data_IF_842057889960
#
_entry.id   IF_842057889960
#
_cell.length_a   1.000
_cell.length_b   1.000
_cell.length_c   1.000
_cell.angle_alpha   90.00
_cell.angle_beta   90.00
_cell.angle_gamma   90.00
#
_symmetry.space_group_name_H-M   'P 1'
#
loop_
_entity.id
_entity.type
_entity.pdbx_description
1 polymer ?
#
# COMPACT_ATOMS: atom_id res chain seq x y z
N UNK A 1 -0.31 -20.90 -16.47
CA UNK A 1 -0.16 -21.56 -15.19
C UNK A 1 0.28 -20.15 -13.88
N UNK A 2 -0.46 -20.51 -13.05
CA UNK A 2 -0.07 -19.54 -11.78
C UNK A 2 -0.15 -19.55 -10.78
N UNK A 3 0.42 -18.72 -9.31
CA UNK A 3 0.39 -19.31 -8.25
C UNK A 3 0.30 -18.11 -7.76
N UNK A 4 0.01 -18.15 -6.30
CA UNK A 4 -0.54 -16.74 -5.57
C UNK A 4 0.40 -16.57 -4.09
N UNK A 5 0.65 -15.22 -4.18
CA UNK A 5 1.70 -15.16 -3.03
C UNK A 5 0.89 -14.51 -2.02
N UNK A 6 1.26 -14.49 -0.69
CA UNK A 6 0.65 -13.90 0.13
C UNK A 6 1.35 -12.95 1.13
N UNK A 7 0.99 -11.99 1.32
CA UNK A 7 2.14 -10.18 2.04
C UNK A 7 1.49 -10.22 2.97
N UNK A 8 2.13 -9.38 3.99
CA UNK A 8 1.55 -9.01 5.62
C UNK A 8 2.08 -8.34 5.83
N UNK A 9 2.24 -7.05 5.79
CA UNK A 9 3.49 -5.86 6.14
C UNK A 9 2.37 -5.15 7.83
N UNK A 10 3.49 -4.87 8.78
CA UNK A 10 2.76 -4.26 9.99
C UNK A 10 3.75 -3.55 10.44
N UNK A 11 3.78 -1.73 10.52
CA UNK A 11 4.82 -0.71 10.92
C UNK A 11 4.39 0.27 11.38
N UNK A 12 5.13 1.24 12.33
CA UNK A 12 4.05 1.95 13.49
C UNK A 12 5.63 2.85 13.42
N UNK A 13 5.22 4.02 13.68
CA UNK A 13 6.28 5.24 13.79
C UNK A 13 6.30 6.35 14.24
N UNK A 14 6.46 7.45 15.20
CA UNK A 14 6.06 8.11 15.92
C UNK A 14 6.36 9.33 14.75
N UNK A 15 5.19 10.69 14.46
CA UNK A 15 5.47 11.49 14.14
C UNK A 15 5.23 13.15 14.92
N UNK A 16 5.98 14.48 14.74
CA UNK A 16 5.64 15.48 15.03
C UNK A 16 4.27 16.08 15.13
N UNK A 17 4.07 15.84 14.24
CA UNK A 17 2.86 16.08 13.64
C UNK A 17 1.68 16.01 14.12
N UNK A 18 0.49 17.25 14.00
CA UNK A 18 -0.84 17.02 14.79
C UNK A 18 -1.76 15.76 14.49
N UNK A 19 -2.64 14.84 14.91
CA UNK A 19 -3.08 13.83 14.83
C UNK A 19 -4.23 14.79 13.45
N UNK A 20 -5.09 15.40 13.39
CA UNK A 20 -5.42 16.16 12.31
C UNK A 20 -4.86 16.01 10.91
N UNK A 21 -3.22 16.37 10.90
CA UNK A 21 -2.60 16.98 9.96
C UNK A 21 -2.65 15.60 9.29
N UNK A 22 -1.83 14.51 10.23
CA UNK A 22 -1.78 12.97 9.75
C UNK A 22 -2.93 12.97 9.08
N UNK A 23 -3.89 12.99 9.68
CA UNK A 23 -5.00 12.23 9.22
C UNK A 23 -5.64 12.94 7.66
N UNK A 24 -5.66 13.99 7.73
CA UNK A 24 -6.11 14.97 6.12
C UNK A 24 -4.79 14.37 5.56
N UNK A 25 -3.84 13.48 5.55
CA UNK A 25 -2.46 13.27 4.77
C UNK A 25 -3.51 12.08 4.15
N UNK A 26 -3.29 11.29 5.20
CA UNK A 26 -3.67 9.80 4.93
C UNK A 26 -5.16 9.47 4.41
N UNK A 27 -6.12 10.34 4.53
CA UNK A 27 -7.60 10.18 3.96
C UNK A 27 -7.25 10.87 2.91
N UNK A 28 -6.33 11.64 2.26
CA UNK A 28 -6.58 11.95 1.15
C UNK A 28 -5.57 11.00 0.08
N UNK A 29 -6.46 10.32 -0.89
CA UNK A 29 -5.63 8.60 -1.24
C UNK A 29 -4.53 9.07 -2.39
N UNK A 30 -5.03 10.29 -3.39
CA UNK A 30 -3.82 10.47 -4.42
C UNK A 30 -3.29 10.88 -3.95
N UNK A 31 -2.83 11.74 -2.57
CA UNK A 31 -1.60 12.59 -1.71
C UNK A 31 -0.82 11.78 -0.97
N UNK A 32 -1.96 10.59 -0.69
CA UNK A 32 -1.01 9.59 0.42
C UNK A 32 -0.78 8.99 -1.01
N UNK A 33 -0.92 8.10 -1.56
CA UNK A 33 -0.40 7.70 -2.96
C UNK A 33 0.84 8.12 -3.67
N UNK A 34 0.73 9.58 -3.76
CA UNK A 34 2.07 9.98 -4.47
C UNK A 34 3.35 9.92 -3.64
N UNK A 35 3.43 9.46 -2.27
CA UNK A 35 4.64 8.66 -1.55
C UNK A 35 4.82 7.07 -2.02
N UNK A 36 3.93 6.62 -2.39
CA UNK A 36 4.05 5.48 -2.83
C UNK A 36 5.27 4.84 -3.92
N UNK A 37 6.52 4.35 -3.91
CA UNK A 37 7.22 4.24 -4.75
C UNK A 37 6.78 2.98 -5.76
N UNK A 38 7.18 3.01 -6.74
CA UNK A 38 7.07 2.52 -8.44
C UNK A 38 5.48 2.08 -8.74
N UNK A 39 4.80 3.50 -8.41
CA UNK A 39 3.13 3.52 -8.92
C UNK A 39 3.60 4.17 -10.44
N UNK A 40 2.95 3.30 -11.30
CA UNK A 40 2.63 3.55 -12.69
C UNK A 40 1.67 5.04 -12.77
N UNK A 41 0.25 4.35 -12.48
CA UNK A 41 -0.93 4.97 -13.07
C UNK A 41 -1.74 4.77 -11.46
N UNK A 42 -2.86 6.05 -10.77
CA UNK A 42 -3.50 5.76 -10.05
C UNK A 42 -4.79 6.29 -10.41
N UNK A 43 -5.80 5.38 -10.70
CA UNK A 43 -7.03 6.02 -11.14
C UNK A 43 -8.22 6.08 -10.61
N UNK A 44 -8.66 6.85 -10.61
CA UNK A 44 -10.15 7.38 -9.59
C UNK A 44 -11.30 6.66 -9.94
N UNK A 45 -11.62 5.48 -9.53
CA UNK A 45 -13.37 4.83 -9.78
C UNK A 45 -14.37 5.22 -9.50
N UNK A 46 -14.14 6.66 -8.54
CA UNK A 46 -15.46 7.28 -7.97
C UNK A 46 -15.65 6.40 -6.60
N UNK A 47 -16.28 6.96 -5.98
CA UNK A 47 -16.59 6.47 -4.65
C UNK A 47 -15.76 5.93 -3.72
N UNK A 48 -14.69 6.80 -4.01
CA UNK A 48 -13.59 6.71 -2.96
C UNK A 48 -12.50 5.31 -3.19
N UNK A 49 -12.70 4.73 -4.78
CA UNK A 49 -12.33 3.81 -4.70
C UNK A 49 -11.08 4.21 -6.02
N UNK A 50 -10.37 3.51 -6.30
CA UNK A 50 -8.76 3.81 -6.80
C UNK A 50 -8.52 2.77 -7.28
N UNK A 51 -8.15 2.50 -8.48
CA UNK A 51 -7.17 1.46 -8.80
C UNK A 51 -5.99 1.66 -9.21
N UNK A 52 -4.52 1.06 -8.67
CA UNK A 52 -3.39 0.71 -8.46
C UNK A 52 -2.90 0.35 -9.75
N UNK A 53 -1.77 0.72 -10.72
CA UNK A 53 -1.73 -0.01 -11.53
C UNK A 53 -0.07 0.27 -11.32
N UNK A 54 0.73 -0.63 -10.84
CA UNK A 54 2.21 0.12 -10.47
C UNK A 54 3.12 -0.76 -11.48
N UNK A 55 4.81 -0.15 -11.57
CA UNK A 55 5.48 -0.01 -12.35
C UNK A 55 5.52 -1.96 -12.58
N UNK A 56 5.81 -2.08 -14.24
CA UNK A 56 6.18 -3.44 -14.64
C UNK A 56 7.58 -3.88 -13.62
N UNK A 57 7.66 -5.01 -13.35
CA UNK A 57 9.02 -5.64 -13.22
C UNK A 57 9.47 -6.75 -14.09
N UNK A 58 10.83 -6.75 -14.77
CA UNK A 58 11.21 -7.84 -15.50
C UNK A 58 12.37 -7.59 -15.90
N UNK A 59 13.03 -8.43 -16.84
CA UNK A 59 14.26 -8.67 -17.19
C UNK A 59 14.28 -8.45 -18.80
N UNK A 60 15.06 -7.63 -19.31
CA UNK A 60 15.30 -7.50 -20.67
C UNK A 60 14.00 -7.04 -21.00
N UNK A 61 13.23 -7.39 -22.32
CA UNK A 61 12.19 -6.98 -22.75
C UNK A 61 10.95 -7.65 -22.11
N UNK A 62 10.93 -8.88 -21.09
CA UNK A 62 10.39 -10.05 -20.75
C UNK A 62 10.00 -8.84 -19.30
N UNK A 63 8.23 -8.82 -19.10
CA UNK A 63 8.11 -8.38 -18.07
C UNK A 63 7.28 -9.64 -17.36
N UNK A 64 8.10 -9.82 -16.10
CA UNK A 64 7.40 -10.63 -15.12
C UNK A 64 6.28 -10.82 -14.44
N UNK A 65 6.20 -9.60 -14.13
CA UNK A 65 5.13 -8.76 -12.73
C UNK A 65 4.41 -7.66 -12.95
N UNK A 66 3.15 -7.47 -13.07
CA UNK A 66 2.60 -5.82 -12.99
C UNK A 66 1.53 -6.03 -12.23
N UNK A 67 1.79 -5.72 -11.54
CA UNK A 67 0.74 -5.38 -10.16
C UNK A 67 -0.13 -4.56 -9.93
N UNK A 68 -1.40 -5.17 -10.52
CA UNK A 68 -2.84 -4.00 -10.69
C UNK A 68 -3.74 -4.72 -9.65
N UNK A 69 -4.15 -3.41 -9.11
CA UNK A 69 -5.16 -4.22 -7.74
C UNK A 69 -6.39 -2.82 -7.36
N UNK A 70 -7.37 -2.92 -7.19
CA UNK A 70 -8.27 -1.49 -6.60
C UNK A 70 -8.69 -1.75 -5.44
N UNK A 71 -8.42 -0.50 -4.39
CA UNK A 71 -8.84 -0.69 -3.28
C UNK A 71 -10.03 0.37 -3.00
N UNK A 72 -11.23 0.05 -2.46
CA UNK A 72 -12.19 1.01 -1.39
C UNK A 72 -12.02 1.65 -0.31
N UNK A 73 -11.60 2.75 -0.30
CA UNK A 73 -10.88 3.71 1.08
C UNK A 73 -12.69 4.00 2.06
N UNK A 74 -12.19 3.72 3.30
CA UNK A 74 -13.28 4.40 4.22
C UNK A 74 -11.98 5.42 5.36
N UNK A 75 -13.01 6.63 5.78
CA UNK A 75 -12.11 6.97 6.50
C UNK A 75 -12.81 7.81 7.41
N UNK A 76 -12.52 7.54 8.61
CA UNK A 76 -13.18 7.72 9.81
C UNK A 76 -12.77 8.78 10.82
N UNK A 77 -12.88 10.08 10.82
CA UNK A 77 -11.83 11.38 11.76
C UNK A 77 -12.15 10.65 13.09
N UNK A 78 -13.27 10.26 13.73
CA UNK A 78 -13.58 10.04 14.95
C UNK A 78 -12.61 8.96 15.66
N UNK A 79 -12.49 7.92 14.71
CA UNK A 79 -11.64 6.50 15.15
C UNK A 79 -10.35 6.91 14.73
N UNK A 80 -10.17 8.37 14.12
CA UNK A 80 -8.91 8.40 13.32
C UNK A 80 -8.17 7.56 12.50
N UNK A 81 -9.19 6.68 11.69
CA UNK A 81 -8.37 5.14 11.11
C UNK A 81 -9.09 5.73 9.27
N UNK A 82 -8.04 4.69 8.56
CA UNK A 82 -8.34 4.78 7.16
C UNK A 82 -8.19 3.61 7.08
N UNK A 83 -9.44 3.15 6.51
CA UNK A 83 -9.23 1.79 5.88
C UNK A 83 -9.41 1.47 4.35
N UNK A 84 -8.89 0.43 4.10
CA UNK A 84 -9.30 0.01 2.70
C UNK A 84 -9.52 -1.59 2.31
N UNK A 85 -9.97 -1.67 1.23
CA UNK A 85 -10.75 -3.35 1.28
C UNK A 85 -10.38 -3.14 -0.21
N UNK A 86 -10.39 -4.70 -0.68
CA UNK A 86 -10.04 -4.62 -2.00
C UNK A 86 -11.96 -4.73 -2.70
N UNK A 87 -11.58 -4.25 -3.85
CA UNK A 87 -12.52 -4.13 -4.86
C UNK A 87 -12.27 -5.53 -6.18
N UNK A 88 -13.15 -6.28 -5.85
CA UNK A 88 -13.22 -7.58 -7.09
C UNK A 88 -13.48 -7.09 -7.67
N UNK A 89 -12.88 -7.97 -9.02
CA UNK A 89 -12.58 -8.51 -10.03
C UNK A 89 -11.75 -6.92 -11.00
N UNK A 90 -10.89 -6.85 -10.61
CA UNK A 90 -9.80 -5.71 -10.57
C UNK A 90 -8.62 -5.76 -10.42
N UNK A 91 -7.78 -6.39 -11.83
CA UNK A 91 -6.63 -6.76 -11.96
C UNK A 91 -6.10 -8.49 -11.36
N UNK A 92 -4.68 -7.96 -10.77
CA UNK A 92 -4.47 -9.53 -10.22
C UNK A 92 -4.24 -10.04 -8.51
N UNK A 93 -4.53 -9.09 -8.10
CA UNK A 93 -4.16 -8.64 -6.17
C UNK A 93 -5.11 -8.23 -5.79
N UNK A 94 -5.60 -8.34 -4.39
CA UNK A 94 -6.26 -8.42 -3.87
C UNK A 94 -5.59 -7.58 -2.09
N UNK A 95 -5.81 -6.34 -1.92
CA UNK A 95 -4.82 -5.89 -1.03
C UNK A 95 -6.09 -5.31 -0.30
N UNK A 96 -5.93 -5.54 1.32
CA UNK A 96 -6.60 -4.61 2.31
C UNK A 96 -5.58 -4.45 3.51
N UNK A 97 -6.46 -3.70 4.23
CA UNK A 97 -5.35 -2.82 4.98
C UNK A 97 -5.94 -1.35 5.79
N UNK A 98 -5.60 -0.57 6.70
CA UNK A 98 -5.29 0.80 7.20
C UNK A 98 -4.77 1.22 7.69
N UNK A 99 -4.33 2.84 8.34
CA UNK A 99 -3.54 3.21 8.91
C UNK A 99 -4.88 3.50 10.40
N UNK A 100 -3.80 3.80 11.47
CA UNK A 100 -4.41 3.95 12.60
C UNK A 100 -3.41 5.08 13.26
N UNK A 101 -4.04 6.24 13.83
CA UNK A 101 -3.65 7.45 14.35
C UNK A 101 -4.44 7.44 16.08
N UNK A 102 -3.11 7.78 16.81
CA UNK A 102 -2.88 7.47 18.43
C UNK A 102 -2.50 9.11 18.70
N UNK A 103 -2.80 9.64 19.51
CA UNK A 103 -2.00 10.76 19.66
C UNK A 103 -0.78 10.31 20.79
N UNK A 104 0.35 10.92 20.39
CA UNK A 104 1.29 10.47 21.71
C UNK A 104 1.98 11.87 22.18
N UNK A 105 2.98 12.07 22.87
CA UNK A 105 3.71 12.88 23.49
C UNK A 105 4.49 13.64 22.19
N UNK A 106 4.85 12.81 21.71
CA UNK A 106 5.65 13.80 20.54
C UNK A 106 4.50 14.31 19.07
N UNK A 107 3.44 13.52 19.67
CA UNK A 107 2.70 14.25 18.13
C UNK A 107 1.91 13.07 17.91
N UNK A 108 2.08 12.08 17.09
CA UNK A 108 0.96 11.07 16.95
C UNK A 108 1.96 10.05 16.40
N UNK A 109 1.28 8.60 16.85
CA UNK A 109 1.90 7.51 16.67
C UNK A 109 1.34 6.63 15.39
N UNK A 110 1.73 6.57 14.71
CA UNK A 110 0.99 6.24 12.90
C UNK A 110 1.27 5.06 13.01
N UNK A 111 -0.07 4.16 12.56
CA UNK A 111 0.21 2.49 12.68
C UNK A 111 0.03 2.28 11.37
N UNK A 112 0.38 0.98 10.11
CA UNK A 112 -0.07 1.13 8.81
C UNK A 112 -0.04 -0.16 9.34
N UNK A 113 -0.99 -1.49 8.50
CA UNK A 113 -1.16 -2.45 8.67
C UNK A 113 -1.63 -3.14 7.29
N UNK A 114 -1.00 -3.36 6.42
CA UNK A 114 -1.32 -3.87 4.88
C UNK A 114 -0.92 -5.80 5.11
N UNK A 115 -2.32 -6.25 4.12
CA UNK A 115 -2.04 -7.63 3.66
C UNK A 115 -2.77 -7.84 2.81
N UNK A 116 -2.04 -8.72 1.75
CA UNK A 116 -2.25 -8.78 0.44
C UNK A 116 -2.45 -10.44 -0.49
N UNK A 117 -2.69 -10.74 -1.60
CA UNK A 117 -2.57 -11.84 -2.20
C UNK A 117 -2.29 -11.40 -3.63
N UNK A 118 -0.90 -11.94 -4.35
CA UNK A 118 -0.89 -11.40 -5.69
C UNK A 118 -0.89 -12.77 -6.55
N UNK A 119 -1.52 -12.70 -7.41
CA UNK A 119 -1.17 -13.63 -8.70
C UNK A 119 -0.53 -13.42 -9.35
N UNK A 120 0.48 -14.40 -9.01
CA UNK A 120 1.87 -14.51 -10.40
C UNK A 120 1.64 -15.01 -11.63
N UNK A 121 2.00 -15.18 -12.72
CA UNK A 121 1.40 -15.93 -13.75
C UNK A 121 2.61 -16.12 -14.39
N UNK A 122 3.18 -16.87 -13.46
CA UNK A 122 4.39 -17.96 -14.03
C UNK A 122 4.00 -19.46 -13.45
N UNK A 123 5.05 -20.18 -13.97
CA UNK A 123 4.90 -21.76 -13.51
C UNK A 123 5.10 -22.01 -12.25
N UNK A 124 4.15 -22.73 -11.64
CA UNK A 124 4.02 -23.01 -10.00
C UNK A 124 5.42 -23.70 -9.10
N UNK A 125 6.06 -24.36 -10.29
CA UNK A 125 7.32 -24.77 -9.40
C UNK A 125 8.50 -23.56 -9.20
N UNK A 126 7.83 -22.22 -9.73
CA UNK A 126 8.91 -20.99 -9.72
C UNK A 126 8.31 -20.73 -8.16
N UNK A 127 6.98 -20.83 -7.81
CA UNK A 127 6.42 -20.50 -6.40
C UNK A 127 7.77 -20.68 -4.80
N UNK A 128 8.32 -21.40 -4.99
CA UNK A 128 9.20 -21.56 -3.51
C UNK A 128 10.34 -20.31 -3.82
N UNK A 129 11.06 -20.33 -5.36
CA UNK A 129 11.61 -19.75 -5.36
C UNK A 129 11.33 -18.07 -5.04
N UNK A 130 10.32 -17.85 -5.86
CA UNK A 130 10.11 -16.32 -5.99
C UNK A 130 9.03 -15.63 -4.84
N UNK A 131 7.95 -16.41 -4.09
CA UNK A 131 7.50 -16.17 -3.02
C UNK A 131 8.18 -15.22 -2.07
N UNK A 132 9.24 -15.24 -1.74
CA UNK A 132 10.37 -14.47 -0.78
C UNK A 132 10.82 -13.55 -1.78
N UNK A 133 11.54 -13.53 -2.61
CA UNK A 133 11.82 -12.01 -3.14
C UNK A 133 10.80 -11.32 -3.08
N UNK A 134 9.03 -11.40 -3.92
CA UNK A 134 8.32 -10.62 -4.24
C UNK A 134 7.57 -10.19 -2.76
N UNK A 135 7.63 -11.20 -1.59
CA UNK A 135 7.48 -10.58 0.04
C UNK A 135 8.35 -9.21 0.16
N UNK A 136 9.65 -9.87 -0.05
CA UNK A 136 10.57 -8.87 0.10
C UNK A 136 10.47 -7.49 -0.46
N UNK A 137 10.11 -7.49 -1.67
CA UNK A 137 10.28 -6.34 -2.79
C UNK A 137 8.69 -5.62 -1.85
N UNK A 138 7.98 -6.29 -1.61
CA UNK A 138 6.34 -5.34 -1.00
C UNK A 138 7.16 -4.96 0.46
N UNK A 139 7.68 -5.72 0.90
CA UNK A 139 8.08 -5.03 2.37
C UNK A 139 9.02 -3.33 2.44
N UNK A 140 9.95 -3.85 1.24
CA UNK A 140 10.97 -2.75 0.53
C UNK A 140 9.87 -1.61 0.78
N UNK A 141 8.98 -1.71 -0.42
CA UNK A 141 8.24 -0.75 -1.10
C UNK A 141 7.30 0.04 0.40
N UNK A 142 6.77 -0.90 1.06
CA UNK A 142 5.96 -0.25 2.14
C UNK A 142 6.99 0.26 2.81
N UNK A 143 8.42 0.47 3.29
CA UNK A 143 8.95 0.95 4.24
C UNK A 143 9.55 2.42 3.64
N UNK A 144 9.43 2.48 2.57
CA UNK A 144 9.31 3.53 1.62
C UNK A 144 8.93 4.25 1.65
N UNK A 145 7.10 3.80 1.41
CA UNK A 145 6.13 4.71 1.53
C UNK A 145 6.39 5.29 3.05
N UNK A 146 6.66 4.56 4.01
CA UNK A 146 6.12 5.08 5.60
C UNK A 146 7.47 5.95 5.80
N UNK A 147 8.72 5.87 4.60
CA UNK A 147 9.79 7.02 5.07
C UNK A 147 9.50 8.45 4.28
N UNK A 148 9.02 8.33 3.31
CA UNK A 148 8.06 9.23 2.72
C UNK A 148 6.65 10.33 3.19
N UNK A 149 6.10 9.58 3.45
CA UNK A 149 4.91 9.83 4.22
C UNK A 149 5.41 10.65 6.07
N UNK A 150 6.53 10.27 6.24
CA UNK A 150 7.38 10.63 7.35
C UNK A 150 8.15 12.22 7.38
N UNK A 151 8.66 11.76 6.00
CA UNK A 151 9.39 12.84 5.34
C UNK A 151 8.30 13.98 5.40
N UNK A 152 7.43 13.82 4.86
CA UNK A 152 6.44 14.94 4.45
C UNK A 152 5.77 15.38 5.77
N UNK A 153 5.51 14.79 6.45
CA UNK A 153 4.87 14.94 8.08
C UNK A 153 5.88 15.81 8.86
N UNK A 154 6.98 15.56 8.57
CA UNK A 154 7.90 16.25 9.58
C UNK A 154 8.30 17.90 9.02
N UNK A 155 7.45 17.88 7.95
CA UNK A 155 7.68 19.50 7.69
C UNK A 155 6.25 20.14 7.00
N UNK A 156 5.53 19.22 7.89
CA UNK A 156 4.12 20.20 7.94
C UNK A 156 4.18 21.04 9.70
#
# INVERSE_FOLDING_TARGET
>A
MSFNVSISVSRQFDSPALPESVFGLLADVPRSASHFPDVEKLEDLGGNAFRWVMEKIGIGDYTLQQTIYACAYRSDREKMRVDWSPVDGVGNARVEGGWELTPSAAGTRVKLETKGKLEVDLPGFLQFLLSPLIEMAFAQKIDRYISNIAETLRKM
#
